data_IF_189010026874
#
_entry.id   IF_189010026874
#
_cell.length_a   1.000
_cell.length_b   1.000
_cell.length_c   1.000
_cell.angle_alpha   90.00
_cell.angle_beta   90.00
_cell.angle_gamma   90.00
#
_symmetry.space_group_name_H-M   'P 1'
#
loop_
_entity.id
_entity.type
_entity.pdbx_description
1 polymer ?
#
# COMPACT_ATOMS: atom_id res chain seq x y z
N UNK A 1 34.65 5.30 8.06
CA UNK A 1 35.59 3.59 8.89
C UNK A 1 35.59 3.09 8.05
N UNK A 2 36.68 1.98 8.46
CA UNK A 2 36.95 0.93 7.52
C UNK A 2 35.92 -0.01 8.07
N UNK A 3 35.48 0.05 8.67
CA UNK A 3 34.16 -0.73 9.80
C UNK A 3 33.07 -0.39 8.33
N UNK A 4 32.72 0.96 8.78
CA UNK A 4 31.42 1.37 7.83
C UNK A 4 31.24 0.76 6.42
N UNK A 5 32.47 0.87 6.01
CA UNK A 5 32.65 0.39 4.23
C UNK A 5 32.92 -1.17 4.24
N UNK A 6 32.88 -2.10 5.01
CA UNK A 6 33.03 -3.38 5.41
C UNK A 6 31.29 -3.67 5.26
N UNK A 7 30.07 -2.97 6.13
CA UNK A 7 29.14 -3.45 5.78
C UNK A 7 28.48 -2.45 4.82
N UNK A 8 28.79 -1.30 4.24
CA UNK A 8 27.77 -0.74 3.17
C UNK A 8 28.26 -0.38 1.46
N UNK A 9 29.87 -1.01 1.73
CA UNK A 9 30.53 -1.29 0.70
C UNK A 9 31.70 -2.32 0.24
N UNK A 10 31.41 -3.53 0.49
CA UNK A 10 32.43 -4.51 0.72
C UNK A 10 33.68 -4.38 -0.79
N UNK A 11 32.71 -4.91 -1.45
CA UNK A 11 33.46 -4.41 -2.72
C UNK A 11 34.37 -2.95 -3.14
N UNK A 12 34.55 -1.92 -2.05
CA UNK A 12 35.52 -1.57 -2.07
C UNK A 12 37.02 -1.68 -1.00
N UNK A 13 36.77 -3.27 -0.42
CA UNK A 13 37.63 -3.51 0.23
C UNK A 13 38.29 -5.21 0.08
N UNK A 14 39.60 -5.49 0.65
CA UNK A 14 40.01 -6.42 0.31
C UNK A 14 39.21 -7.81 0.86
N UNK A 15 38.64 -8.66 0.45
CA UNK A 15 38.08 -9.58 1.23
C UNK A 15 38.53 -9.97 2.56
N UNK A 16 39.65 -10.59 2.53
CA UNK A 16 40.41 -10.47 4.01
C UNK A 16 39.65 -10.10 5.05
N UNK A 17 39.93 -8.39 4.63
CA UNK A 17 39.26 -7.19 5.42
C UNK A 17 37.71 -7.39 5.87
N UNK A 18 37.49 -7.76 4.94
CA UNK A 18 35.57 -7.57 4.93
C UNK A 18 35.37 -8.59 6.18
N UNK A 19 36.17 -9.93 5.42
CA UNK A 19 36.07 -11.40 6.48
C UNK A 19 36.48 -11.15 7.75
N UNK A 20 37.69 -10.60 8.04
CA UNK A 20 38.11 -10.28 9.58
C UNK A 20 37.26 -9.29 10.52
N UNK A 21 36.68 -8.42 9.77
CA UNK A 21 35.87 -7.41 10.41
C UNK A 21 34.39 -7.42 10.88
N UNK A 22 33.98 -8.85 9.74
CA UNK A 22 32.76 -9.34 10.23
C UNK A 22 32.65 -10.73 11.06
N UNK A 23 33.72 -10.99 11.20
CA UNK A 23 34.19 -12.08 12.45
C UNK A 23 34.26 -11.63 14.00
N UNK A 24 34.98 -10.05 13.94
CA UNK A 24 35.22 -9.45 15.03
C UNK A 24 33.96 -8.96 15.33
N UNK A 25 33.11 -8.29 14.41
CA UNK A 25 32.08 -7.44 14.79
C UNK A 25 30.47 -8.99 15.52
N UNK A 26 30.64 -10.13 14.67
CA UNK A 26 29.78 -10.84 15.07
C UNK A 26 30.02 -11.58 16.78
N UNK A 27 31.48 -11.47 16.91
CA UNK A 27 31.99 -12.32 18.37
C UNK A 27 31.82 -10.67 19.02
N UNK A 28 31.11 -9.62 18.88
CA UNK A 28 31.26 -9.06 19.83
C UNK A 28 29.80 -8.53 20.08
N UNK A 29 28.78 -8.91 19.36
CA UNK A 29 27.83 -9.22 18.82
C UNK A 29 26.68 -7.51 18.56
N UNK A 30 28.07 -6.96 17.65
CA UNK A 30 27.79 -5.58 16.68
C UNK A 30 26.74 -6.00 15.68
N UNK A 31 25.61 -5.35 16.01
CA UNK A 31 25.15 -4.99 14.20
C UNK A 31 25.02 -3.67 13.55
N UNK A 32 24.96 -3.05 12.45
CA UNK A 32 25.26 -2.10 12.04
C UNK A 32 23.91 -1.18 13.02
N UNK A 33 23.66 -0.36 12.99
CA UNK A 33 22.04 0.41 13.50
C UNK A 33 21.90 1.06 12.44
N UNK A 34 20.51 0.63 11.66
CA UNK A 34 20.23 1.23 10.86
C UNK A 34 19.30 2.69 10.79
N UNK A 35 18.92 3.17 12.52
CA UNK A 35 18.80 4.30 12.42
C UNK A 35 19.47 5.50 12.48
N UNK A 36 20.84 4.97 13.27
CA UNK A 36 21.98 5.54 12.82
C UNK A 36 22.26 5.57 11.80
N UNK A 37 21.97 4.66 10.53
CA UNK A 37 22.26 4.70 9.46
C UNK A 37 21.63 5.96 8.50
N UNK A 38 19.86 5.92 9.05
CA UNK A 38 19.09 6.64 8.26
C UNK A 38 18.97 8.23 8.57
N UNK A 39 19.85 8.33 9.67
CA UNK A 39 20.30 9.64 10.58
C UNK A 39 21.23 9.80 9.58
N UNK A 40 22.41 9.64 9.43
CA UNK A 40 23.54 9.89 8.44
C UNK A 40 23.51 10.26 6.95
N UNK A 41 22.59 9.50 6.39
CA UNK A 41 22.18 9.17 5.04
C UNK A 41 20.88 10.47 4.28
N UNK A 42 19.97 10.47 5.57
CA UNK A 42 18.89 11.29 5.19
C UNK A 42 17.90 9.81 4.82
N UNK A 43 18.08 8.55 4.96
CA UNK A 43 17.04 7.75 4.25
C UNK A 43 16.67 6.62 4.88
N UNK A 44 15.77 6.16 4.91
CA UNK A 44 15.20 5.15 5.66
C UNK A 44 15.29 3.83 4.31
N UNK A 45 15.67 2.58 4.68
CA UNK A 45 15.10 1.20 3.42
C UNK A 45 14.26 0.80 4.31
N UNK A 46 13.22 1.51 4.60
CA UNK A 46 11.60 0.98 5.28
C UNK A 46 10.64 1.38 4.10
N UNK A 47 9.88 1.02 3.92
CA UNK A 47 8.45 1.63 3.02
C UNK A 47 7.32 1.06 4.30
N UNK A 48 5.98 1.95 4.49
CA UNK A 48 5.02 1.15 4.78
C UNK A 48 3.83 1.40 4.06
N UNK A 49 2.98 -0.13 4.13
CA UNK A 49 1.97 -0.31 3.30
C UNK A 49 0.38 -0.45 4.57
N UNK A 50 0.05 0.47 4.14
CA UNK A 50 -1.68 0.42 5.27
C UNK A 50 -2.46 -0.17 4.12
N UNK A 51 -2.98 -1.19 4.78
CA UNK A 51 -4.67 -1.77 3.94
C UNK A 51 -5.66 -1.48 4.91
N UNK A 52 -6.80 -1.38 4.65
CA UNK A 52 -7.89 -1.06 5.10
C UNK A 52 -8.39 -2.37 6.69
N UNK A 53 -8.21 -3.97 5.55
CA UNK A 53 -8.64 -5.08 6.38
C UNK A 53 -7.63 -6.66 6.02
N UNK A 54 -6.99 -6.50 6.71
CA UNK A 54 -5.80 -7.97 6.58
C UNK A 54 -6.65 -9.08 6.52
N UNK A 55 -8.00 -9.23 6.88
CA UNK A 55 -8.60 -10.57 6.84
C UNK A 55 -9.51 -10.78 5.81
N UNK A 56 -9.22 -9.42 5.08
CA UNK A 56 -10.19 -9.43 3.40
C UNK A 56 -9.20 -10.14 2.67
N UNK A 57 -9.29 -10.79 1.67
CA UNK A 57 -8.53 -12.14 1.13
C UNK A 57 -7.93 -11.44 -0.19
N UNK A 58 -8.28 -10.27 -0.63
CA UNK A 58 -7.79 -9.46 -1.50
C UNK A 58 -6.43 -8.40 -0.97
N UNK A 59 -6.31 -8.49 0.27
CA UNK A 59 -5.10 -7.30 1.01
C UNK A 59 -3.81 -8.40 0.60
N UNK A 60 -4.19 -9.47 1.06
CA UNK A 60 -2.85 -9.98 1.39
C UNK A 60 -1.80 -10.27 0.13
N UNK A 61 -2.46 -10.64 -0.87
CA UNK A 61 -1.70 -11.10 -2.12
C UNK A 61 -0.81 -9.58 -2.88
N UNK A 62 -1.84 -8.37 -2.23
CA UNK A 62 -1.30 -6.96 -2.32
C UNK A 62 -0.36 -6.96 -1.57
N UNK A 63 -0.13 -7.05 -0.43
CA UNK A 63 1.15 -6.86 0.76
C UNK A 63 2.11 -7.79 -0.09
N UNK A 64 2.25 -8.85 -0.22
CA UNK A 64 2.82 -9.90 -0.69
C UNK A 64 3.68 -9.37 -2.37
N UNK A 65 2.95 -9.16 -2.89
CA UNK A 65 3.35 -8.66 -3.87
C UNK A 65 4.47 -6.64 -3.92
N UNK A 66 4.07 -6.21 -2.78
CA UNK A 66 4.90 -5.25 -2.48
C UNK A 66 6.02 -5.44 -1.58
N UNK A 67 5.78 -6.64 -0.50
CA UNK A 67 7.17 -7.07 -0.15
C UNK A 67 8.00 -7.81 -0.71
N UNK A 68 7.72 -8.10 -1.97
CA UNK A 68 8.69 -8.48 -3.00
C UNK A 68 9.26 -7.88 -3.96
N UNK A 69 8.51 -6.65 -3.75
CA UNK A 69 9.31 -5.70 -5.26
C UNK A 69 9.95 -4.55 -4.54
N UNK A 70 9.73 -3.91 -3.01
CA UNK A 70 10.56 -3.65 -1.89
C UNK A 70 12.13 -4.30 -1.78
N UNK A 71 11.99 -5.71 -1.55
CA UNK A 71 13.02 -6.19 -1.01
C UNK A 71 13.56 -6.02 -2.07
N UNK A 72 13.85 -6.24 -3.83
CA UNK A 72 14.70 -6.51 -4.78
C UNK A 72 15.01 -5.00 -4.77
N UNK A 73 14.57 -3.99 -4.11
CA UNK A 73 15.22 -2.40 -4.23
C UNK A 73 16.22 -2.15 -2.45
N UNK A 74 15.90 -3.04 -1.85
CA UNK A 74 16.37 -3.34 -0.64
C UNK A 74 15.85 -2.82 0.53
N UNK A 75 14.43 -2.45 0.19
CA UNK A 75 13.56 -2.02 1.75
C UNK A 75 12.76 -3.13 1.91
N UNK A 76 12.69 -3.19 3.40
CA UNK A 76 11.57 -3.56 4.39
C UNK A 76 10.19 -2.88 4.11
N UNK A 77 9.15 -3.72 4.24
CA UNK A 77 7.76 -3.10 4.64
C UNK A 77 7.25 -3.38 5.78
N UNK A 78 6.72 -2.09 6.26
CA UNK A 78 5.99 -1.96 7.29
C UNK A 78 4.53 -2.36 7.19
N UNK A 79 3.08 -3.27 7.35
CA UNK A 79 1.71 -3.26 7.44
C UNK A 79 1.63 -2.95 8.55
N UNK A 80 0.61 -1.82 7.85
CA UNK A 80 -0.28 -1.36 8.95
C UNK A 80 -2.04 -1.86 8.67
N UNK A 81 -2.57 -2.75 9.72
CA UNK A 81 -4.16 -3.23 9.31
C UNK A 81 -4.88 -1.85 10.08
N UNK A 82 -5.73 -0.60 9.50
CA UNK A 82 -6.57 -0.22 9.99
C UNK A 82 -7.99 -0.05 10.24
N UNK A 83 -8.54 -1.29 10.44
CA UNK A 83 -9.21 -2.11 10.73
C UNK A 83 -11.18 -1.50 9.96
N UNK A 84 -10.68 -0.63 8.77
CA UNK A 84 -11.73 0.22 8.12
C UNK A 84 -12.07 1.16 9.06
N UNK A 85 -11.09 1.27 9.38
CA UNK A 85 -11.12 3.54 10.22
C UNK A 85 -10.17 4.25 9.63
N UNK A 86 -11.21 5.22 9.22
CA UNK A 86 -10.24 6.25 9.01
C UNK A 86 -8.93 7.11 9.89
N UNK A 87 -9.67 7.12 10.89
CA UNK A 87 -9.19 7.92 11.97
C UNK A 87 -7.74 6.86 12.30
N UNK A 88 -8.19 5.88 12.43
CA UNK A 88 -6.78 4.28 12.85
C UNK A 88 -5.91 4.29 11.47
N UNK A 89 -6.42 4.85 10.33
CA UNK A 89 -5.45 4.93 9.23
C UNK A 89 -4.41 6.01 9.27
N UNK A 90 -5.11 7.58 9.63
CA UNK A 90 -4.39 8.62 9.85
C UNK A 90 -3.70 8.17 10.89
N UNK A 91 -3.51 7.95 12.11
CA UNK A 91 -2.93 7.32 12.91
C UNK A 91 -1.42 6.54 12.45
N UNK A 92 -1.56 5.51 12.20
CA UNK A 92 -0.89 4.74 11.44
C UNK A 92 0.35 5.40 10.61
N UNK A 93 0.05 6.06 9.41
CA UNK A 93 0.32 7.01 8.34
C UNK A 93 1.70 7.55 9.26
N UNK A 94 0.87 8.60 10.47
CA UNK A 94 1.77 9.25 11.17
C UNK A 94 2.47 9.10 12.41
N UNK A 95 2.22 7.72 12.66
CA UNK A 95 3.22 7.06 13.36
C UNK A 95 4.76 6.36 12.66
N UNK A 96 4.14 5.73 11.36
CA UNK A 96 5.19 5.32 10.71
C UNK A 96 6.21 6.59 9.54
N UNK A 97 5.27 7.67 9.57
CA UNK A 97 6.07 8.94 8.88
C UNK A 97 7.76 9.12 9.23
N UNK A 98 7.83 9.17 10.40
CA UNK A 98 9.51 9.16 10.89
C UNK A 98 10.45 8.13 10.25
N UNK A 99 9.80 6.74 10.35
CA UNK A 99 10.12 5.32 10.40
C UNK A 99 10.28 4.70 8.69
N UNK A 100 9.52 5.34 7.81
CA UNK A 100 9.60 5.05 6.31
C UNK A 100 10.28 5.95 5.66
N UNK A 101 10.27 5.85 4.34
CA UNK A 101 10.55 6.71 3.41
C UNK A 101 9.60 7.20 2.60
N UNK A 102 8.55 6.74 2.63
CA UNK A 102 7.41 6.84 2.17
C UNK A 102 6.30 5.68 2.11
N UNK A 103 4.95 5.81 1.68
CA UNK A 103 3.92 5.08 2.10
C UNK A 103 3.11 4.26 0.67
N UNK A 104 2.64 3.01 0.74
CA UNK A 104 1.60 2.77 0.28
C UNK A 104 0.42 2.71 0.78
N UNK A 105 -0.54 3.46 0.20
CA UNK A 105 -2.53 3.21 1.12
C UNK A 105 -3.18 2.67 0.12
N UNK A 106 -3.64 1.55 0.45
CA UNK A 106 -4.07 0.41 -0.26
C UNK A 106 -5.49 0.67 -0.35
N UNK A 107 -6.58 1.00 -1.07
CA UNK A 107 -7.73 1.40 -0.86
C UNK A 107 -8.76 2.09 0.43
N UNK A 108 -7.84 3.28 0.60
CA UNK A 108 -8.06 3.92 2.17
C UNK A 108 -9.15 4.57 2.32
N UNK A 109 -9.79 4.61 3.62
CA UNK A 109 -11.00 4.72 4.13
C UNK A 109 -11.12 6.31 4.81
N UNK A 110 -9.67 7.35 4.11
CA UNK A 110 -9.87 8.56 4.86
C UNK A 110 -10.35 9.20 3.63
N UNK A 111 -10.99 10.27 3.93
CA UNK A 111 -11.19 11.57 2.93
C UNK A 111 -10.20 12.18 2.16
N UNK A 112 -10.47 12.52 1.24
CA UNK A 112 -9.62 13.19 0.60
C UNK A 112 -8.73 14.14 0.76
N UNK A 113 -9.13 15.15 1.92
CA UNK A 113 -8.54 16.57 2.31
C UNK A 113 -7.30 15.63 3.44
N UNK A 114 -8.07 14.65 4.17
CA UNK A 114 -6.55 13.74 5.02
C UNK A 114 -5.30 13.27 4.19
N UNK A 115 -6.27 12.70 3.17
CA UNK A 115 -5.09 11.99 2.08
C UNK A 115 -3.87 13.18 1.70
N UNK A 116 -4.82 14.14 1.20
CA UNK A 116 -3.52 15.21 0.73
C UNK A 116 -2.87 16.20 1.79
N UNK A 117 -3.62 15.93 2.93
CA UNK A 117 -2.56 16.93 4.08
C UNK A 117 -1.40 15.39 4.59
N UNK A 118 -1.49 14.04 4.71
CA UNK A 118 -0.73 12.97 4.85
C UNK A 118 0.30 13.25 3.67
N UNK A 119 -0.06 13.24 2.78
CA UNK A 119 0.61 13.85 1.21
C UNK A 119 1.80 15.16 1.63
N UNK A 120 1.72 15.68 2.12
CA UNK A 120 3.06 16.40 2.17
C UNK A 120 3.58 16.49 3.57
N UNK A 121 3.36 15.22 3.83
CA UNK A 121 4.39 15.08 5.59
C UNK A 121 5.30 13.66 4.95
N UNK A 122 4.61 12.87 4.47
CA UNK A 122 4.98 11.31 3.91
C UNK A 122 4.68 11.30 2.31
N UNK A 123 5.78 10.76 1.17
CA UNK A 123 5.35 10.44 -0.30
C UNK A 123 4.26 9.39 -0.31
N UNK A 124 3.78 9.62 -0.54
CA UNK A 124 2.54 8.36 -0.88
C UNK A 124 2.06 8.04 -2.40
N UNK A 125 2.25 6.80 -2.58
CA UNK A 125 1.23 6.05 -3.55
C UNK A 125 0.00 5.18 -3.06
N UNK A 126 -1.08 5.69 -3.90
CA UNK A 126 -2.55 4.96 -3.81
C UNK A 126 -2.94 3.62 -4.35
N UNK A 127 -3.65 3.36 -4.38
CA UNK A 127 -4.22 2.12 -4.26
C UNK A 127 -5.31 1.37 -4.65
N UNK A 128 -6.37 1.64 -5.23
CA UNK A 128 -8.08 1.74 -5.69
C UNK A 128 -8.10 3.11 -4.72
N UNK A 129 -7.97 4.09 -5.32
CA UNK A 129 -7.86 5.54 -4.68
C UNK A 129 -7.78 6.58 -5.71
N UNK A 130 -8.54 6.83 -6.46
CA UNK A 130 -8.33 8.34 -6.76
C UNK A 130 -8.05 9.90 -6.96
N UNK A 131 -6.74 10.47 -6.78
CA UNK A 131 -6.68 11.60 -6.17
C UNK A 131 -5.72 12.70 -6.79
N UNK A 132 -6.09 13.45 -7.81
CA UNK A 132 -4.83 14.30 -8.80
C UNK A 132 -3.79 14.47 -7.99
N UNK A 133 -2.84 14.56 -8.63
CA UNK A 133 -1.24 14.56 -7.99
C UNK A 133 -0.78 13.69 -7.16
N UNK A 134 -1.29 12.85 -6.43
CA UNK A 134 -1.12 12.22 -5.97
C UNK A 134 -0.82 10.31 -7.00
N UNK A 135 0.48 10.35 -6.75
CA UNK A 135 0.85 8.68 -7.58
C UNK A 135 -0.17 7.67 -7.31
N UNK A 136 -0.77 7.21 -8.30
CA UNK A 136 -1.49 5.57 -8.13
C UNK A 136 -1.75 4.93 -8.79
N UNK A 137 -2.35 3.38 -8.49
CA UNK A 137 -2.80 2.62 -9.28
C UNK A 137 -4.44 1.97 -9.12
N UNK A 138 -5.22 1.89 -9.98
CA UNK A 138 -6.64 2.26 -10.13
C UNK A 138 -6.82 0.69 -10.75
N UNK A 139 -7.74 -0.08 -10.65
CA UNK A 139 -8.22 -1.27 -10.83
C UNK A 139 -9.83 -0.85 -11.21
N UNK A 140 -9.70 -0.70 -12.50
CA UNK A 140 -11.61 -0.56 -13.14
C UNK A 140 -12.48 -1.71 -12.99
N UNK A 141 -12.77 -1.77 -11.77
CA UNK A 141 -13.87 -2.47 -11.85
C UNK A 141 -15.23 -2.50 -12.05
N UNK A 142 -15.28 -1.06 -12.79
CA UNK A 142 -16.79 -0.82 -13.13
C UNK A 142 -16.95 -1.69 -14.68
N UNK A 143 -16.40 -1.85 -15.59
CA UNK A 143 -16.70 -2.54 -16.49
C UNK A 143 -17.31 -3.95 -16.30
N UNK A 144 -16.81 -4.61 -15.26
CA UNK A 144 -17.16 -5.87 -14.70
C UNK A 144 -18.36 -5.70 -14.28
N UNK A 145 -18.46 -4.56 -13.32
CA UNK A 145 -19.60 -4.65 -13.13
C UNK A 145 -21.22 -4.27 -14.09
N UNK A 146 -20.65 -3.16 -15.17
CA UNK A 146 -21.46 -3.42 -16.40
C UNK A 146 -21.89 -4.79 -17.30
N UNK A 147 -20.79 -5.51 -17.29
CA UNK A 147 -21.41 -6.60 -17.71
C UNK A 147 -22.05 -7.76 -16.61
N UNK A 148 -21.98 -7.80 -15.50
CA UNK A 148 -22.33 -8.68 -14.39
C UNK A 148 -23.94 -8.17 -14.91
N UNK A 149 -24.34 -6.79 -14.70
CA UNK A 149 -25.74 -6.44 -15.17
C UNK A 149 -26.30 -6.87 -16.72
N UNK A 150 -25.45 -6.69 -17.41
CA UNK A 150 -25.86 -7.21 -18.84
C UNK A 150 -26.49 -8.47 -18.89
N UNK A 151 -25.31 -9.45 -18.21
CA UNK A 151 -25.37 -10.94 -18.24
C UNK A 151 -26.53 -11.49 -17.39
N UNK A 152 -27.27 -10.65 -16.64
CA UNK A 152 -28.56 -11.17 -15.54
C UNK A 152 -29.16 -10.34 -16.58
N UNK A 153 -29.19 -9.32 -17.23
CA UNK A 153 -30.40 -9.38 -18.37
C UNK A 153 -30.55 -9.99 -19.38
N UNK A 154 -29.22 -10.81 -19.87
CA UNK A 154 -29.55 -11.32 -20.88
C UNK A 154 -29.93 -12.60 -20.36
N UNK A 155 -30.29 -12.94 -19.18
CA UNK A 155 -30.79 -14.46 -18.47
C UNK A 155 -32.49 -13.74 -17.96
N UNK A 156 -32.74 -13.02 -18.56
CA UNK A 156 -34.56 -12.38 -18.46
C UNK A 156 -34.80 -11.78 -16.72
N UNK A 157 -33.64 -11.80 -16.18
CA UNK A 157 -34.13 -10.39 -14.88
C UNK A 157 -34.61 -9.40 -15.28
N UNK A 158 -35.25 -8.87 -14.41
CA UNK A 158 -35.64 -7.59 -14.56
C UNK A 158 -36.08 -6.74 -13.31
N UNK A 159 -35.50 -7.63 -11.87
CA UNK A 159 -35.34 -7.24 -10.82
C UNK A 159 -34.40 -7.84 -10.48
N UNK A 160 -32.77 -6.98 -9.94
CA UNK A 160 -31.58 -7.49 -9.27
C UNK A 160 -31.62 -6.15 -8.12
N UNK A 161 -31.01 -7.06 -6.93
CA UNK A 161 -30.78 -6.78 -5.65
C UNK A 161 -29.31 -6.23 -5.51
N UNK A 162 -28.76 -4.95 -5.80
CA UNK A 162 -27.21 -4.61 -5.32
C UNK A 162 -27.04 -4.42 -3.81
N UNK A 163 -25.56 -5.16 -3.33
CA UNK A 163 -25.53 -5.74 -1.90
C UNK A 163 -23.73 -4.51 -2.14
N UNK A 164 -24.13 -3.59 -1.40
CA UNK A 164 -23.40 -2.45 -1.14
C UNK A 164 -22.26 -2.56 -0.40
N UNK A 165 -20.49 -2.17 -0.55
CA UNK A 165 -19.53 -2.74 0.38
C UNK A 165 -20.02 -1.57 1.13
N UNK A 166 -18.19 -0.78 1.89
CA UNK A 166 -18.27 0.20 2.99
C UNK A 166 -18.55 1.31 2.03
N UNK A 167 -19.31 2.31 2.38
CA UNK A 167 -19.32 3.44 1.82
C UNK A 167 -18.48 4.80 1.53
N UNK A 168 -17.16 4.29 2.70
CA UNK A 168 -15.88 4.98 2.10
C UNK A 168 -15.36 4.28 1.47
N UNK A 169 -15.55 3.33 0.63
CA UNK A 169 -14.90 2.76 -0.25
C UNK A 169 -15.03 2.99 -2.18
N UNK A 170 -13.65 3.79 -2.16
CA UNK A 170 -14.12 4.52 -3.75
C UNK A 170 -14.30 3.86 -4.67
N UNK A 171 -13.34 1.99 -4.39
CA UNK A 171 -13.56 1.22 -5.54
C UNK A 171 -15.01 0.70 -4.91
N UNK A 172 -15.85 0.54 -3.96
CA UNK A 172 -17.31 0.25 -3.95
C UNK A 172 -18.14 1.51 -4.63
N UNK A 173 -17.92 2.73 -4.23
CA UNK A 173 -18.54 3.80 -5.12
C UNK A 173 -18.71 3.67 -6.59
N UNK A 174 -17.19 3.74 -6.95
CA UNK A 174 -17.40 2.81 -8.85
C UNK A 174 -17.95 1.82 -9.21
N UNK A 175 -18.29 1.05 -8.40
CA UNK A 175 -18.74 -0.71 -8.84
C UNK A 175 -20.60 0.37 -8.70
N UNK A 176 -20.77 0.68 -7.70
CA UNK A 176 -22.00 0.79 -7.79
C UNK A 176 -22.32 2.00 -8.85
N UNK A 177 -21.66 3.18 -9.22
CA UNK A 177 -21.99 3.75 -10.50
C UNK A 177 -22.45 3.12 -11.47
N UNK A 178 -21.32 1.87 -12.11
CA UNK A 178 -21.47 1.32 -13.08
C UNK A 178 -22.47 0.38 -12.99
N UNK A 179 -22.85 0.07 -12.13
CA UNK A 179 -24.26 -1.18 -11.56
C UNK A 179 -25.56 -0.16 -11.92
N UNK A 180 -25.56 0.73 -11.29
CA UNK A 180 -26.37 2.16 -11.55
C UNK A 180 -26.73 1.92 -12.94
N UNK A 181 -25.95 2.46 -13.68
CA UNK A 181 -25.48 3.04 -15.05
C UNK A 181 -26.40 1.89 -16.04
N UNK A 182 -25.82 0.85 -15.66
CA UNK A 182 -25.83 -0.20 -16.69
C UNK A 182 -27.53 -1.13 -16.22
N UNK A 183 -28.41 -0.70 -15.52
CA UNK A 183 -29.22 -1.07 -15.07
C UNK A 183 -30.57 0.00 -15.42
N UNK A 184 -30.20 1.10 -15.53
CA UNK A 184 -30.62 2.21 -16.03
C UNK A 184 -31.04 1.63 -17.14
N UNK A 185 -29.63 1.79 -18.12
CA UNK A 185 -29.57 1.33 -19.53
C UNK A 185 -30.27 0.42 -20.00
N UNK A 186 -30.74 -0.94 -19.46
CA UNK A 186 -31.58 -1.88 -19.74
C UNK A 186 -32.45 -2.08 -19.15
N UNK A 187 -33.04 -1.02 -18.58
CA UNK A 187 -34.75 -0.59 -18.04
C UNK A 187 -34.72 -2.01 -17.04
N UNK A 188 -33.71 -2.47 -15.98
CA UNK A 188 -33.98 -3.14 -15.25
C UNK A 188 -33.98 -2.63 -13.87
N UNK A 189 -35.42 -3.05 -12.58
CA UNK A 189 -35.32 -2.38 -11.71
C UNK A 189 -34.01 -3.01 -10.49
N UNK A 190 -33.43 -2.03 -9.79
CA UNK A 190 -32.22 -2.19 -8.88
C UNK A 190 -32.68 -1.72 -7.42
N UNK A 191 -32.67 -2.15 -6.66
CA UNK A 191 -32.69 -2.64 -5.27
C UNK A 191 -31.43 -2.20 -4.02
#
# INVERSE_FOLDING_TARGET
>A
STVSRVFNQPRLLREKTVLRVRSVAQRLGYSPNSAARALRTGRNENIALVVPDLTNPFMPPIALAVQKEAAKLGYCVFIGNADEDPSHEEDLLLRFSDQVSGAVLASPRSDQATIESLAMIIPLVLINRDIPGIPRVLIDAGLGMAEAVKHLAAFGHKHIVYVSGPSHSWSNEQRQLSVFEAAEALEIKLN
#
